data_IF_104276533515
#
_entry.id   IF_104276533515
#
_cell.length_a   1.000
_cell.length_b   1.000
_cell.length_c   1.000
_cell.angle_alpha   90.00
_cell.angle_beta   90.00
_cell.angle_gamma   90.00
#
_symmetry.space_group_name_H-M   'P 1'
#
loop_
_entity.id
_entity.type
_entity.pdbx_description
1 polymer ?
#
# COMPACT_ATOMS: atom_id res chain seq x y z
N UNK A 1 -27.76 -7.42 -26.75
CA UNK A 1 -29.05 -7.74 -26.07
C UNK A 1 -29.18 -6.18 -25.29
N UNK A 2 -31.03 -6.13 -26.23
CA UNK A 2 -31.36 -4.86 -25.88
C UNK A 2 -32.51 -5.44 -24.50
N UNK A 3 -32.60 -4.56 -23.80
CA UNK A 3 -33.30 -5.21 -22.20
C UNK A 3 -34.89 -4.52 -22.47
N UNK A 4 -36.48 -4.68 -22.01
CA UNK A 4 -36.86 -3.53 -21.91
C UNK A 4 -37.06 -2.82 -20.85
N UNK A 5 -37.16 -2.02 -20.86
CA UNK A 5 -37.62 -0.93 -20.06
C UNK A 5 -37.73 -1.61 -18.49
N UNK A 6 -38.29 -2.03 -18.35
CA UNK A 6 -38.63 -2.26 -16.79
C UNK A 6 -37.04 -3.31 -16.50
N UNK A 7 -36.79 -4.31 -17.18
CA UNK A 7 -35.84 -5.13 -16.72
C UNK A 7 -34.28 -3.92 -16.59
N UNK A 8 -34.46 -2.75 -17.32
CA UNK A 8 -33.15 -2.09 -17.35
C UNK A 8 -33.39 -1.42 -15.83
N UNK A 9 -34.90 -0.81 -15.50
CA UNK A 9 -34.80 -0.08 -14.19
C UNK A 9 -34.50 -1.32 -13.22
N UNK A 10 -35.22 -1.98 -13.32
CA UNK A 10 -34.90 -3.01 -11.95
C UNK A 10 -33.27 -3.36 -11.66
N UNK A 11 -32.34 -3.82 -13.11
CA UNK A 11 -31.35 -3.96 -12.36
C UNK A 11 -30.22 -2.82 -11.82
N UNK A 12 -30.46 -1.80 -12.56
CA UNK A 12 -30.06 -0.24 -12.42
C UNK A 12 -30.87 -0.11 -10.81
N UNK A 13 -31.85 0.02 -10.66
CA UNK A 13 -31.86 0.24 -8.96
C UNK A 13 -30.83 -1.20 -7.79
N UNK A 14 -30.70 -2.22 -8.11
CA UNK A 14 -29.61 -2.99 -7.84
C UNK A 14 -28.18 -2.72 -7.50
N UNK A 15 -28.05 -1.80 -8.03
CA UNK A 15 -26.39 -1.31 -8.23
C UNK A 15 -26.65 0.04 -7.24
N UNK A 16 -27.90 0.81 -6.99
CA UNK A 16 -28.05 1.70 -6.76
C UNK A 16 -27.89 1.82 -4.78
N UNK A 17 -26.52 2.40 -4.27
CA UNK A 17 -26.84 2.48 -3.06
C UNK A 17 -27.90 3.27 -2.13
N UNK A 18 -28.70 2.81 -1.66
CA UNK A 18 -29.56 3.59 -0.85
C UNK A 18 -29.52 4.59 -0.12
N UNK A 19 -29.91 6.00 -0.01
CA UNK A 19 -29.59 7.16 0.76
C UNK A 19 -29.14 6.66 1.99
N UNK A 20 -28.11 7.37 2.61
CA UNK A 20 -27.68 6.93 3.95
C UNK A 20 -26.43 5.85 4.09
N UNK A 21 -26.43 5.03 2.99
CA UNK A 21 -25.58 3.90 2.75
C UNK A 21 -24.69 4.28 2.62
N UNK A 22 -23.06 4.21 3.02
CA UNK A 22 -21.66 4.45 2.33
C UNK A 22 -21.33 2.72 1.33
N UNK A 23 -20.69 2.97 0.54
CA UNK A 23 -19.95 2.02 -0.26
C UNK A 23 -19.00 1.71 0.47
N UNK A 24 -18.95 -0.07 0.85
CA UNK A 24 -17.83 -0.08 1.69
C UNK A 24 -16.74 -0.74 0.28
N UNK A 25 -15.41 -0.02 0.20
CA UNK A 25 -14.95 0.12 -0.81
C UNK A 25 -13.65 -1.14 -0.59
N UNK A 26 -13.59 -1.58 0.89
CA UNK A 26 -12.58 -2.62 1.59
C UNK A 26 -13.18 -3.32 2.63
N UNK A 27 -13.59 -4.48 2.38
CA UNK A 27 -14.21 -5.56 3.15
C UNK A 27 -13.81 -7.03 3.01
N UNK A 28 -13.69 -7.30 4.47
CA UNK A 28 -12.77 -8.92 4.53
C UNK A 28 -11.79 -8.58 5.29
N UNK A 29 -11.45 -9.28 5.83
CA UNK A 29 -9.97 -10.03 6.61
C UNK A 29 -8.46 -8.83 6.22
N UNK A 30 -8.40 -9.15 5.11
CA UNK A 30 -7.48 -8.44 4.21
C UNK A 30 -7.20 -7.15 4.12
N UNK A 31 -8.66 -6.42 4.23
CA UNK A 31 -8.76 -5.05 4.12
C UNK A 31 -8.58 -3.71 4.91
N UNK A 32 -7.77 -3.00 5.25
CA UNK A 32 -8.07 -1.47 5.90
C UNK A 32 -5.81 -1.77 6.77
N UNK A 33 -6.06 -0.73 7.35
CA UNK A 33 -4.89 -0.10 7.95
C UNK A 33 -4.48 -1.28 9.15
N UNK A 34 -5.44 -2.10 9.67
CA UNK A 34 -5.44 -3.26 10.68
C UNK A 34 -4.89 -4.33 9.82
N UNK A 35 -4.83 -4.34 8.60
CA UNK A 35 -4.71 -5.63 7.97
C UNK A 35 -3.69 -6.78 8.50
N UNK A 36 -2.62 -6.05 9.10
CA UNK A 36 -1.04 -6.42 8.84
C UNK A 36 -1.19 -7.14 10.64
N UNK A 37 -1.86 -6.59 11.42
CA UNK A 37 -1.99 -7.16 12.64
C UNK A 37 -2.87 -8.13 12.55
N UNK A 38 -3.85 -7.84 12.14
CA UNK A 38 -4.85 -9.14 11.69
C UNK A 38 -4.26 -10.52 11.21
N UNK A 39 -3.45 -10.29 9.99
CA UNK A 39 -2.82 -11.30 9.23
C UNK A 39 -1.41 -11.92 10.40
N UNK A 40 -0.70 -11.47 11.34
CA UNK A 40 0.32 -11.68 12.19
C UNK A 40 -0.54 -12.71 13.33
N UNK A 41 -2.13 -12.06 13.85
CA UNK A 41 -2.98 -12.41 14.79
C UNK A 41 -3.25 -14.52 14.66
N UNK A 42 -3.86 -13.79 13.13
CA UNK A 42 -3.87 -15.23 11.88
C UNK A 42 -2.88 -16.43 12.06
N UNK A 43 -1.54 -16.02 11.54
CA UNK A 43 -0.51 -16.93 11.44
C UNK A 43 -0.17 -17.42 12.92
N UNK A 44 -0.34 -16.83 13.95
CA UNK A 44 0.05 -17.18 16.03
C UNK A 44 -1.23 -18.36 15.88
N UNK A 45 -2.13 -18.18 15.40
CA UNK A 45 -3.60 -19.20 15.92
C UNK A 45 -3.38 -19.86 14.87
N UNK A 46 -3.14 -20.49 13.91
CA UNK A 46 -2.75 -21.51 12.98
C UNK A 46 -1.54 -22.25 13.16
N UNK A 47 -0.22 -21.57 13.87
CA UNK A 47 0.78 -21.99 14.47
C UNK A 47 1.79 -22.20 13.26
N UNK A 48 1.89 -21.21 12.17
CA UNK A 48 2.45 -21.56 11.34
C UNK A 48 4.14 -20.76 10.97
N UNK A 49 4.90 -21.69 11.00
CA UNK A 49 6.70 -21.09 11.33
C UNK A 49 6.73 -19.65 10.47
N UNK A 50 7.18 -19.08 11.56
CA UNK A 50 7.71 -17.44 10.16
C UNK A 50 8.52 -18.12 9.84
N UNK A 51 8.73 -17.12 8.54
CA UNK A 51 9.71 -17.64 7.59
C UNK A 51 11.31 -17.10 8.31
N UNK A 52 12.27 -17.75 7.55
CA UNK A 52 13.41 -17.63 8.38
C UNK A 52 13.85 -15.88 7.82
N UNK A 53 14.18 -15.39 8.58
CA UNK A 53 14.61 -13.55 8.54
C UNK A 53 15.69 -13.56 7.13
N UNK A 54 14.87 -13.35 6.45
CA UNK A 54 15.58 -12.50 5.20
C UNK A 54 17.02 -11.65 5.57
N UNK A 55 18.15 -12.49 4.84
CA UNK A 55 19.25 -11.92 4.90
C UNK A 55 18.91 -10.98 4.23
N UNK A 56 19.27 -9.95 4.04
CA UNK A 56 19.95 -8.47 3.62
C UNK A 56 20.29 -8.73 2.53
N UNK A 57 19.74 -9.03 1.26
CA UNK A 57 20.26 -9.22 -0.26
C UNK A 57 21.19 -7.92 -0.20
N UNK A 58 22.62 -7.63 0.03
CA UNK A 58 22.99 -7.06 -0.96
C UNK A 58 22.34 -5.80 -2.20
N UNK A 59 22.33 -4.57 -1.89
CA UNK A 59 21.19 -4.10 -3.44
C UNK A 59 22.25 -4.52 -4.19
N UNK A 60 21.16 -4.99 -5.31
CA UNK A 60 21.56 -5.12 -6.79
C UNK A 60 21.39 -4.19 -7.28
N UNK A 61 22.45 -3.40 -8.03
CA UNK A 61 22.67 -2.16 -8.78
C UNK A 61 22.05 -2.47 -10.05
N UNK A 62 20.82 -2.00 -10.03
CA UNK A 62 19.82 -1.87 -10.52
C UNK A 62 19.76 -0.74 -11.71
N UNK A 63 20.75 0.04 -11.52
CA UNK A 63 20.68 1.86 -11.87
C UNK A 63 20.73 1.52 -13.61
N UNK A 64 20.10 1.86 -14.59
CA UNK A 64 19.80 1.95 -15.94
C UNK A 64 21.45 2.31 -16.26
N UNK A 65 22.06 1.71 -17.15
CA UNK A 65 23.44 1.95 -17.94
C UNK A 65 22.92 3.55 -18.74
N UNK A 66 23.76 4.68 -19.11
CA UNK A 66 23.55 5.72 -19.47
C UNK A 66 23.38 5.47 -20.62
N UNK A 67 22.14 6.17 -21.78
CA UNK A 67 21.84 6.29 -23.00
C UNK A 67 22.14 6.31 -23.93
N UNK A 68 23.49 7.13 -24.09
CA UNK A 68 24.60 8.13 -24.73
C UNK A 68 25.75 7.05 -24.75
N UNK A 69 26.26 6.87 -23.74
CA UNK A 69 27.38 5.44 -23.91
C UNK A 69 27.76 4.61 -22.96
N UNK A 70 26.69 4.29 -22.41
CA UNK A 70 26.42 3.08 -21.32
C UNK A 70 27.03 2.59 -20.14
N UNK A 71 28.19 3.94 -20.24
CA UNK A 71 28.33 4.51 -18.53
C UNK A 71 27.30 3.95 -17.13
N UNK A 72 27.99 3.26 -16.13
CA UNK A 72 27.14 3.73 -14.80
C UNK A 72 27.08 5.17 -14.50
N UNK A 73 25.72 5.16 -14.05
CA UNK A 73 24.68 6.58 -13.47
C UNK A 73 24.98 6.53 -12.60
N UNK A 74 25.05 7.66 -11.28
CA UNK A 74 25.50 7.12 -10.07
C UNK A 74 24.43 8.74 -9.47
N UNK A 75 23.73 8.35 -8.26
CA UNK A 75 23.10 8.91 -7.75
C UNK A 75 23.59 9.94 -7.22
N UNK A 76 23.32 11.28 -7.53
CA UNK A 76 24.14 12.34 -6.31
C UNK A 76 22.65 12.45 -5.48
N UNK A 77 21.77 12.90 -5.65
CA UNK A 77 20.89 13.03 -4.74
C UNK A 77 19.12 12.18 -4.88
N UNK A 78 18.98 11.87 -3.78
CA UNK A 78 17.58 11.38 -3.67
C UNK A 78 16.14 12.45 -2.86
N UNK A 79 15.65 13.33 -3.81
CA UNK A 79 14.57 13.94 -3.14
C UNK A 79 13.51 13.03 -2.53
N UNK A 80 13.22 13.60 -1.18
CA UNK A 80 11.75 12.42 -0.42
C UNK A 80 10.69 12.82 -1.07
N UNK A 81 9.84 11.80 -1.90
CA UNK A 81 8.48 12.31 -2.07
C UNK A 81 7.89 13.42 -1.21
N UNK A 82 7.83 14.88 -2.11
CA UNK A 82 6.53 15.37 -1.60
C UNK A 82 5.58 14.92 -0.70
N UNK A 83 5.43 15.50 0.39
CA UNK A 83 4.25 15.04 0.86
C UNK A 83 3.18 15.41 0.70
N UNK A 84 2.29 14.64 0.05
CA UNK A 84 0.76 15.17 0.05
C UNK A 84 0.03 15.87 1.11
N UNK A 85 -0.40 16.93 0.95
CA UNK A 85 -1.65 17.45 2.22
C UNK A 85 -1.68 16.82 2.67
N UNK A 86 -2.21 15.67 2.49
CA UNK A 86 -3.00 14.60 3.69
C UNK A 86 -2.25 13.13 4.14
N UNK A 87 -1.29 13.44 4.11
CA UNK A 87 -0.19 12.41 4.49
C UNK A 87 -0.08 12.53 6.28
N UNK A 88 0.20 11.32 7.13
CA UNK A 88 -0.42 12.07 8.40
C UNK A 88 1.27 12.61 8.86
N UNK A 89 0.74 13.38 9.95
CA UNK A 89 2.18 14.07 10.58
C UNK A 89 3.53 13.11 10.59
N UNK A 90 4.55 13.79 10.21
CA UNK A 90 5.76 12.86 10.57
C UNK A 90 5.81 12.55 12.04
N UNK A 91 5.81 11.97 12.85
CA UNK A 91 7.01 11.52 13.63
C UNK A 91 8.41 12.01 13.83
N UNK A 92 7.97 13.19 14.83
CA UNK A 92 9.59 13.49 14.88
C UNK A 92 10.22 12.33 15.86
N UNK A 93 10.72 11.64 14.83
CA UNK A 93 12.20 10.77 15.71
C UNK A 93 13.12 11.82 16.65
N UNK A 94 12.65 11.90 17.83
CA UNK A 94 13.80 13.18 18.90
C UNK A 94 15.45 12.45 18.88
N UNK A 95 15.58 13.34 18.48
CA UNK A 95 17.46 13.20 18.50
C UNK A 95 18.09 13.43 19.82
N UNK A 96 18.00 12.29 20.36
CA UNK A 96 18.36 12.65 21.81
C UNK A 96 20.05 12.94 21.61
N UNK A 97 19.91 14.79 22.56
CA UNK A 97 21.25 15.12 22.68
C UNK A 97 22.62 14.59 23.07
N UNK A 98 23.53 14.41 22.01
CA UNK A 98 24.43 14.00 22.82
C UNK A 98 25.65 15.24 22.93
N UNK A 99 26.39 15.54 24.39
CA UNK A 99 26.82 16.70 24.53
C UNK A 99 28.20 16.25 25.87
N UNK A 100 28.86 16.76 26.18
CA UNK A 100 30.16 17.23 25.19
C UNK A 100 31.08 16.09 24.87
#
# INVERSE_FOLDING_TARGET
MTLSPDEFIRRFLLHVLPKGFHRIRHYGLLAGPTRKAHIERARKLLGVTPPPAAVPDEPEDTRPPCPCCGGRMVVIETFERWCPARAPPYSVISTGTITP
#
